data_IF_398114488608
#
_entry.id   IF_398114488608
#
_cell.length_a   1.000
_cell.length_b   1.000
_cell.length_c   1.000
_cell.angle_alpha   90.00
_cell.angle_beta   90.00
_cell.angle_gamma   90.00
#
_symmetry.space_group_name_H-M   'P 1'
#
loop_
_entity.id
_entity.type
_entity.pdbx_description
1 polymer ?
#
# COMPACT_ATOMS: atom_id res chain seq x y z
N UNK A 1 11.70 0.87 -59.24
CA UNK A 1 11.16 0.66 -57.83
C UNK A 1 11.94 -0.22 -56.99
N UNK A 2 12.90 -1.09 -56.95
CA UNK A 2 13.38 -1.66 -55.92
C UNK A 2 14.19 -1.21 -55.37
N UNK A 3 14.77 0.17 -54.94
CA UNK A 3 15.27 1.24 -54.59
C UNK A 3 14.50 1.61 -52.66
N UNK A 4 12.97 2.09 -53.36
CA UNK A 4 11.85 2.47 -52.03
C UNK A 4 11.56 0.89 -51.31
N UNK A 5 11.69 0.03 -51.91
CA UNK A 5 11.28 -1.37 -51.15
C UNK A 5 12.47 -1.22 -50.20
N UNK A 6 13.69 -1.55 -50.62
CA UNK A 6 15.04 -2.01 -49.76
C UNK A 6 15.22 -0.68 -48.77
N UNK A 7 14.55 0.54 -49.26
CA UNK A 7 14.76 1.85 -47.84
C UNK A 7 13.63 1.08 -46.95
N UNK A 8 12.36 1.07 -47.61
CA UNK A 8 11.41 0.52 -46.51
C UNK A 8 11.82 -0.91 -45.18
N UNK A 9 12.18 -1.91 -46.29
CA UNK A 9 13.04 -2.99 -45.34
C UNK A 9 13.55 -2.63 -44.12
N UNK A 10 14.46 -1.86 -44.90
CA UNK A 10 15.50 -0.88 -43.75
C UNK A 10 15.03 -0.29 -42.79
N UNK A 11 14.59 0.88 -42.98
CA UNK A 11 12.99 1.25 -42.14
C UNK A 11 12.59 0.73 -40.84
N UNK A 12 12.17 -0.93 -41.30
CA UNK A 12 11.55 -2.00 -40.76
C UNK A 12 12.61 -2.71 -39.83
N UNK A 13 13.55 -3.05 -40.38
CA UNK A 13 14.63 -3.33 -39.86
C UNK A 13 15.06 -2.66 -38.12
N UNK A 14 15.52 -1.56 -38.90
CA UNK A 14 15.84 -0.72 -37.82
C UNK A 14 15.05 0.13 -36.50
N UNK A 15 13.20 0.00 -36.84
CA UNK A 15 12.42 0.28 -35.79
C UNK A 15 12.02 -1.16 -35.06
N UNK A 16 11.91 -2.20 -35.75
CA UNK A 16 11.97 -3.91 -35.06
C UNK A 16 13.35 -3.85 -34.13
N UNK A 17 14.51 -3.47 -34.40
CA UNK A 17 15.69 -3.39 -33.72
C UNK A 17 15.36 -2.61 -32.41
N UNK A 18 15.05 -1.19 -32.96
CA UNK A 18 14.58 -0.57 -32.05
C UNK A 18 13.88 -1.12 -30.80
N UNK A 19 12.78 -1.34 -31.30
CA UNK A 19 11.49 -2.04 -30.52
C UNK A 19 12.19 -2.66 -29.66
N UNK A 20 12.97 -3.57 -29.95
CA UNK A 20 13.81 -4.78 -29.47
C UNK A 20 14.85 -4.32 -28.63
N UNK A 21 15.33 -3.80 -28.64
CA UNK A 21 16.06 -2.90 -27.70
C UNK A 21 15.63 -2.30 -26.73
N UNK A 22 14.73 -1.02 -27.23
CA UNK A 22 14.00 -0.57 -25.91
C UNK A 22 12.87 -1.36 -25.47
N UNK A 23 12.94 -2.40 -25.47
CA UNK A 23 12.15 -3.39 -24.36
C UNK A 23 12.95 -4.10 -23.60
N UNK A 24 14.32 -4.18 -24.01
CA UNK A 24 15.34 -5.07 -23.25
C UNK A 24 16.48 -3.28 -22.46
N UNK A 25 16.09 -2.48 -23.02
CA UNK A 25 16.50 -1.26 -22.34
C UNK A 25 15.62 -0.89 -20.85
N UNK A 26 14.06 -1.26 -20.98
CA UNK A 26 13.45 -1.14 -20.16
C UNK A 26 13.43 -2.41 -18.82
N UNK A 27 14.34 -2.95 -19.40
CA UNK A 27 14.47 -4.82 -17.95
C UNK A 27 16.01 -3.79 -17.59
N UNK A 28 16.75 -3.16 -18.12
CA UNK A 28 18.11 -3.11 -17.57
C UNK A 28 17.67 -1.82 -16.69
N UNK A 29 16.83 -1.27 -16.33
CA UNK A 29 16.91 -0.06 -15.17
C UNK A 29 16.59 -0.96 -13.85
N UNK A 30 16.11 -2.01 -13.55
CA UNK A 30 15.66 -2.22 -11.88
C UNK A 30 16.87 -3.19 -11.70
N UNK A 31 17.85 -2.48 -11.36
CA UNK A 31 18.78 -3.05 -10.54
C UNK A 31 18.77 -2.54 -8.85
N UNK A 32 17.18 -2.14 -8.63
CA UNK A 32 17.19 -1.80 -7.17
C UNK A 32 16.03 -2.77 -6.75
N UNK A 33 15.79 -4.04 -7.94
CA UNK A 33 14.53 -4.53 -7.11
C UNK A 33 14.81 -6.08 -7.45
N UNK A 34 15.30 -6.29 -6.36
CA UNK A 34 16.05 -8.31 -6.43
C UNK A 34 15.04 -8.81 -6.99
N UNK A 35 14.76 -9.48 -7.48
CA UNK A 35 13.88 -10.27 -8.09
C UNK A 35 13.14 -11.57 -6.87
N UNK A 36 11.62 -11.76 -6.38
CA UNK A 36 11.26 -11.92 -4.97
C UNK A 36 11.53 -13.26 -5.17
N UNK A 37 11.52 -13.76 -6.36
CA UNK A 37 12.16 -15.40 -6.33
C UNK A 37 14.00 -15.37 -6.03
N UNK A 38 14.64 -14.53 -6.36
CA UNK A 38 15.93 -14.77 -5.53
C UNK A 38 16.17 -14.60 -4.17
N UNK A 39 15.24 -13.79 -3.71
CA UNK A 39 15.29 -13.44 -2.00
C UNK A 39 14.70 -14.49 -1.18
N UNK A 40 13.76 -15.43 -2.13
CA UNK A 40 12.99 -16.01 -1.56
C UNK A 40 13.32 -17.61 -1.47
N UNK A 41 13.91 -17.24 -2.77
CA UNK A 41 14.40 -19.45 -2.95
C UNK A 41 13.54 -20.03 -3.73
N UNK A 42 11.91 -19.19 -3.94
CA UNK A 42 11.17 -20.24 -4.72
C UNK A 42 10.33 -19.22 -4.84
N UNK A 43 9.46 -19.30 -6.46
CA UNK A 43 9.01 -18.33 -7.30
C UNK A 43 7.52 -18.30 -6.41
N UNK A 44 7.51 -17.05 -6.03
CA UNK A 44 6.32 -16.43 -5.23
C UNK A 44 4.88 -16.57 -6.15
N UNK A 45 3.60 -17.20 -5.57
CA UNK A 45 2.64 -17.29 -6.11
C UNK A 45 1.91 -16.33 -5.68
N UNK A 46 0.62 -15.78 -6.69
CA UNK A 46 -0.12 -14.76 -6.23
C UNK A 46 -0.82 -15.06 -5.27
N UNK A 47 -0.51 -14.00 -4.20
CA UNK A 47 -1.36 -14.16 -2.55
C UNK A 47 -2.31 -12.80 -2.73
N UNK A 48 -3.76 -12.53 -2.52
CA UNK A 48 -4.48 -12.38 -2.76
C UNK A 48 -4.95 -11.45 -0.77
N UNK A 49 -5.09 -10.23 -0.64
CA UNK A 49 -5.68 -10.46 0.57
C UNK A 49 -6.75 -11.08 0.87
N UNK A 50 -7.59 -11.37 0.14
CA UNK A 50 -8.53 -12.21 0.67
C UNK A 50 -8.37 -13.10 0.86
N UNK A 51 -7.78 -13.88 0.45
CA UNK A 51 -7.12 -15.59 0.89
C UNK A 51 -6.33 -15.68 2.22
N UNK A 52 -5.30 -14.31 2.20
CA UNK A 52 -5.02 -14.44 4.04
C UNK A 52 -5.84 -14.51 4.96
N UNK A 53 -7.22 -12.94 4.74
CA UNK A 53 -8.32 -12.85 5.31
C UNK A 53 -8.99 -13.98 5.59
N UNK A 54 -9.18 -15.32 4.63
CA UNK A 54 -10.50 -16.23 4.47
C UNK A 54 -8.92 -17.34 5.58
N UNK A 55 -7.90 -17.48 5.48
CA UNK A 55 -7.01 -18.58 6.42
C UNK A 55 -7.11 -17.98 7.99
N UNK A 56 -6.96 -16.50 7.69
CA UNK A 56 -7.21 -16.02 9.18
C UNK A 56 -8.20 -15.85 10.48
N UNK A 57 -9.44 -16.04 9.53
CA UNK A 57 -10.43 -15.90 10.03
C UNK A 57 -11.12 -17.77 10.62
N UNK A 58 -10.49 -18.50 10.03
CA UNK A 58 -10.68 -19.81 10.64
C UNK A 58 -9.67 -19.95 11.50
N UNK A 59 -8.38 -18.97 11.67
CA UNK A 59 -7.19 -19.49 12.36
C UNK A 59 -6.26 -18.64 13.27
N UNK A 60 -7.38 -17.76 14.15
CA UNK A 60 -6.93 -16.35 14.27
C UNK A 60 -5.70 -16.75 15.55
N UNK A 61 -5.25 -17.84 15.30
CA UNK A 61 -4.06 -17.84 16.25
C UNK A 61 -2.72 -17.79 15.48
N UNK A 62 -3.31 -17.90 14.09
CA UNK A 62 -1.79 -18.19 13.35
C UNK A 62 -1.42 -16.80 12.74
N UNK A 63 -0.65 -15.94 12.59
CA UNK A 63 0.37 -14.84 12.02
C UNK A 63 0.17 -14.42 10.91
N UNK A 64 -0.51 -13.20 10.55
CA UNK A 64 -0.77 -12.90 9.32
C UNK A 64 0.66 -12.94 8.66
N UNK A 65 2.09 -12.90 8.68
CA UNK A 65 3.15 -13.10 7.63
C UNK A 65 3.50 -14.51 7.62
N UNK A 66 3.16 -15.44 8.79
CA UNK A 66 3.22 -17.09 8.10
C UNK A 66 2.17 -17.70 7.08
N UNK A 67 0.97 -16.93 7.33
CA UNK A 67 0.11 -17.28 6.32
C UNK A 67 0.24 -16.96 5.13
N UNK A 68 0.63 -15.24 5.38
CA UNK A 68 1.08 -15.16 4.17
C UNK A 68 2.27 -15.78 2.75
N UNK A 69 3.14 -16.13 3.93
CA UNK A 69 5.05 -16.88 3.77
C UNK A 69 4.12 -18.30 2.89
N UNK A 70 3.42 -19.07 3.74
CA UNK A 70 3.12 -19.88 3.11
C UNK A 70 2.06 -20.01 2.02
N UNK A 71 1.26 -18.79 1.94
CA UNK A 71 0.33 -18.59 0.77
C UNK A 71 1.24 -18.62 -0.70
N UNK A 72 2.54 -17.63 -0.43
CA UNK A 72 2.88 -17.43 -1.10
C UNK A 72 4.14 -19.05 -1.85
N UNK A 73 4.25 -19.78 -0.80
CA UNK A 73 4.40 -21.17 -1.44
C UNK A 73 3.59 -22.29 -2.11
N UNK A 74 2.23 -22.33 -1.13
CA UNK A 74 1.15 -22.95 -1.83
C UNK A 74 0.27 -22.47 -2.95
N UNK A 75 0.34 -21.30 -2.94
CA UNK A 75 -0.95 -20.22 -3.59
C UNK A 75 -2.11 -20.95 -3.51
N UNK A 76 -2.45 -21.84 -2.67
CA UNK A 76 -3.88 -22.02 -2.09
C UNK A 76 -4.40 -22.39 -0.72
N UNK A 77 -5.38 -21.37 0.33
CA UNK A 77 -5.92 -21.18 1.09
C UNK A 77 -6.41 -22.77 1.35
N UNK A 78 -6.77 -23.63 0.76
CA UNK A 78 -6.94 -25.40 0.81
C UNK A 78 -6.19 -25.85 1.77
N UNK A 79 -4.79 -25.29 0.96
CA UNK A 79 -3.71 -26.70 1.18
C UNK A 79 -3.22 -25.56 2.44
N UNK A 80 -2.96 -24.35 2.44
CA UNK A 80 -2.30 -23.69 3.80
C UNK A 80 -3.42 -24.36 5.07
N UNK A 81 -4.46 -24.40 4.51
CA UNK A 81 -5.36 -24.60 6.01
C UNK A 81 -5.31 -25.74 6.21
N UNK A 82 -4.91 -27.16 5.20
CA UNK A 82 -4.78 -28.16 5.93
C UNK A 82 -3.67 -28.58 6.31
N UNK A 83 -2.32 -27.58 5.95
CA UNK A 83 -1.35 -27.55 6.44
C UNK A 83 -1.55 -27.40 7.79
N UNK A 84 -2.28 -26.32 8.45
CA UNK A 84 -2.41 -25.91 9.80
C UNK A 84 -2.99 -26.66 10.51
N UNK A 85 -3.90 -27.66 10.09
CA UNK A 85 -4.70 -28.48 10.24
C UNK A 85 -3.71 -29.62 10.89
N UNK A 86 -2.86 -30.17 9.63
CA UNK A 86 -1.81 -31.38 10.47
C UNK A 86 -0.78 -30.98 11.11
N UNK A 87 -0.02 -30.06 11.17
CA UNK A 87 0.69 -29.35 11.89
C UNK A 87 0.56 -28.88 12.75
N UNK A 88 -0.53 -28.24 13.15
CA UNK A 88 -1.02 -27.16 14.02
C UNK A 88 -0.80 -25.93 14.02
N UNK A 89 0.67 -25.54 13.02
CA UNK A 89 0.93 -24.34 13.25
C UNK A 89 1.77 -24.10 11.73
N UNK A 90 2.01 -22.83 10.99
CA UNK A 90 2.52 -23.04 10.04
C UNK A 90 4.12 -22.03 10.49
N UNK A 91 5.34 -22.57 9.33
CA UNK A 91 6.43 -22.58 9.37
C UNK A 91 6.72 -20.99 9.32
N UNK A 92 7.42 -20.21 10.36
CA UNK A 92 8.01 -19.05 10.50
C UNK A 92 8.68 -18.35 9.19
N UNK A 93 8.55 -17.48 8.86
CA UNK A 93 9.45 -16.95 7.69
C UNK A 93 10.61 -16.75 7.79
N UNK A 94 11.56 -16.55 6.86
CA UNK A 94 12.91 -16.30 6.89
C UNK A 94 13.30 -14.91 7.41
N UNK A 95 14.84 -14.63 7.53
CA UNK A 95 14.86 -13.11 7.33
C UNK A 95 14.58 -12.26 6.21
N UNK A 96 15.10 -12.88 5.05
CA UNK A 96 14.96 -12.57 3.82
C UNK A 96 13.60 -12.11 3.52
N UNK A 97 12.64 -12.24 3.90
CA UNK A 97 11.30 -12.54 3.82
C UNK A 97 10.56 -11.24 4.26
N UNK A 98 10.96 -10.07 5.19
CA UNK A 98 10.71 -9.31 5.82
C UNK A 98 11.53 -7.75 4.87
N UNK A 99 12.57 -8.15 3.71
CA UNK A 99 13.11 -7.64 3.20
C UNK A 99 11.87 -6.92 2.26
N UNK A 100 11.26 -8.16 1.68
CA UNK A 100 10.62 -7.80 0.40
C UNK A 100 9.10 -7.02 1.31
N UNK A 101 8.38 -7.47 2.38
CA UNK A 101 7.58 -7.80 2.68
C UNK A 101 7.72 -6.97 4.63
N UNK A 102 7.60 -5.92 4.89
CA UNK A 102 7.94 -5.23 5.99
C UNK A 102 6.56 -6.09 6.68
N UNK A 103 6.99 -6.55 8.35
CA UNK A 103 6.20 -6.74 9.24
C UNK A 103 5.01 -5.28 9.30
N UNK A 104 3.46 -5.90 9.42
CA UNK A 104 2.38 -5.15 9.12
C UNK A 104 2.28 -4.97 10.17
N UNK A 105 2.52 -3.43 11.27
CA UNK A 105 1.76 -3.80 12.81
C UNK A 105 0.65 -4.21 13.05
N UNK A 106 0.75 -5.67 13.60
CA UNK A 106 -0.39 -5.76 14.49
C UNK A 106 -1.41 -5.17 15.25
N UNK A 107 -2.32 -4.61 14.89
CA UNK A 107 -3.45 -4.11 15.40
C UNK A 107 -3.87 -5.12 16.13
N UNK A 108 -3.22 -5.73 17.36
CA UNK A 108 -3.36 -6.04 18.59
C UNK A 108 -5.04 -5.13 19.07
N UNK A 109 -6.48 -6.28 18.66
CA UNK A 109 -7.41 -5.97 19.47
C UNK A 109 -7.35 -6.24 21.14
N UNK A 110 -6.64 -5.75 21.58
CA UNK A 110 -6.76 -6.23 22.99
C UNK A 110 -6.86 -4.82 23.94
N UNK A 111 -8.06 -4.53 24.67
CA UNK A 111 -9.30 -3.54 25.21
C UNK A 111 -8.20 -3.16 26.12
N UNK A 112 -8.37 -1.59 26.41
CA UNK A 112 -7.76 -1.06 27.39
C UNK A 112 -6.14 -0.83 27.78
N UNK A 113 -5.27 -0.47 27.16
CA UNK A 113 -4.63 1.25 27.91
C UNK A 113 -3.72 1.43 27.14
N UNK A 114 -3.58 3.00 27.58
CA UNK A 114 -2.80 3.64 26.48
C UNK A 114 -1.21 2.99 26.22
N UNK A 115 -0.42 2.92 24.96
CA UNK A 115 0.40 4.19 24.73
C UNK A 115 0.57 4.43 23.39
N UNK A 116 0.79 5.91 23.23
CA UNK A 116 1.45 6.03 22.49
C UNK A 116 2.35 5.68 21.19
N UNK A 117 1.63 6.21 19.83
CA UNK A 117 2.44 5.33 18.64
C UNK A 117 3.95 6.16 18.27
N UNK A 118 4.74 5.16 18.14
CA UNK A 118 6.06 5.88 17.95
C UNK A 118 6.41 5.90 16.19
N UNK A 119 6.15 6.93 15.59
CA UNK A 119 6.56 7.35 14.43
C UNK A 119 7.68 6.66 13.79
N UNK A 120 7.98 5.84 12.85
CA UNK A 120 8.88 6.07 12.11
C UNK A 120 9.46 7.03 11.40
N UNK A 121 10.65 7.47 11.78
CA UNK A 121 11.66 8.53 11.46
C UNK A 121 11.77 8.59 10.36
N UNK A 122 10.84 9.64 9.59
CA UNK A 122 11.18 10.23 8.27
C UNK A 122 11.54 12.05 8.86
N UNK A 123 13.19 12.03 8.76
CA UNK A 123 13.89 13.13 8.74
C UNK A 123 12.45 14.69 9.11
N UNK A 124 13.24 15.01 9.98
CA UNK A 124 12.39 15.92 10.99
C UNK A 124 12.61 17.67 10.05
N UNK A 125 11.87 17.30 9.08
CA UNK A 125 11.17 18.96 8.48
C UNK A 125 10.23 19.08 9.84
N UNK A 126 11.03 20.42 10.35
CA UNK A 126 10.39 21.28 11.62
C UNK A 126 9.27 21.15 11.31
N UNK A 127 7.77 21.04 12.49
CA UNK A 127 6.87 21.57 12.30
C UNK A 127 6.09 21.56 10.90
N UNK A 128 6.09 21.19 9.97
CA UNK A 128 4.99 21.49 9.00
C UNK A 128 3.45 20.71 9.74
N UNK A 129 3.01 21.90 10.37
CA UNK A 129 1.61 21.48 10.26
C UNK A 129 0.57 20.64 9.48
N UNK A 130 -0.34 19.60 9.31
CA UNK A 130 -0.81 19.07 8.53
C UNK A 130 -1.75 19.95 7.32
N UNK A 131 -2.02 20.96 7.97
CA UNK A 131 -2.75 22.09 7.18
C UNK A 131 -1.60 22.35 6.32
N UNK A 132 -0.43 23.16 6.75
CA UNK A 132 0.76 23.27 5.63
C UNK A 132 0.84 22.00 4.52
N UNK A 133 0.72 20.77 5.01
CA UNK A 133 1.65 19.49 4.14
C UNK A 133 -0.26 19.20 3.44
N UNK A 134 -1.07 20.05 3.21
CA UNK A 134 -2.31 19.76 2.47
C UNK A 134 -2.81 21.17 2.19
N UNK A 135 -1.87 22.25 2.24
CA UNK A 135 -2.62 23.34 1.77
C UNK A 135 -3.43 24.13 1.91
N UNK A 136 -4.15 23.50 2.88
CA UNK A 136 -5.21 23.89 3.94
C UNK A 136 -4.94 25.19 4.54
N UNK A 137 -4.60 26.22 4.57
CA UNK A 137 -4.01 27.38 5.40
C UNK A 137 -5.80 28.50 4.96
N UNK A 138 -5.25 28.50 3.82
CA UNK A 138 -6.84 29.50 3.12
C UNK A 138 -7.90 29.06 3.41
N UNK A 139 -8.16 28.20 3.32
CA UNK A 139 -9.57 27.21 3.65
C UNK A 139 -10.22 27.58 5.12
N UNK A 140 -9.33 27.05 6.08
CA UNK A 140 -9.46 27.53 7.43
C UNK A 140 -9.66 29.11 8.10
N UNK A 141 -9.27 29.87 6.77
CA UNK A 141 -9.45 31.33 7.41
C UNK A 141 -11.20 32.07 6.92
N UNK A 142 -11.22 31.19 5.94
CA UNK A 142 -12.78 31.34 4.77
C UNK A 142 -13.87 30.88 5.48
N UNK A 143 -14.04 29.87 7.00
CA UNK A 143 -14.78 29.59 7.62
C UNK A 143 -15.09 28.34 7.04
N UNK A 144 -15.69 27.79 5.81
CA UNK A 144 -16.25 27.01 5.02
C UNK A 144 -15.89 25.18 5.55
N UNK A 145 -16.75 25.14 6.24
CA UNK A 145 -17.09 24.22 7.36
C UNK A 145 -18.09 23.33 5.97
N UNK A 146 -17.69 22.52 5.00
CA UNK A 146 -18.85 21.62 4.53
C UNK A 146 -19.76 20.49 5.44
N UNK A 147 -20.75 20.27 5.49
CA UNK A 147 -21.21 19.06 6.03
C UNK A 147 -20.84 17.51 5.56
N UNK A 148 -20.35 16.76 6.39
CA UNK A 148 -19.70 15.82 5.89
C UNK A 148 -20.99 15.10 5.53
N UNK A 149 -21.16 15.27 4.17
CA UNK A 149 -22.33 13.85 2.85
C UNK A 149 -21.61 12.66 3.15
N UNK A 150 -22.06 11.87 4.00
CA UNK A 150 -21.73 10.52 4.29
C UNK A 150 -22.31 9.35 2.97
N UNK A 151 -23.08 9.68 2.07
CA UNK A 151 -23.30 9.14 0.71
C UNK A 151 -22.04 9.50 0.02
N UNK A 152 -20.27 8.51 -0.06
CA UNK A 152 -19.54 8.78 -1.22
C UNK A 152 -20.08 7.28 -2.18
N UNK A 153 -20.78 8.06 -3.31
CA UNK A 153 -20.36 7.36 -4.72
C UNK A 153 -19.46 7.16 -5.10
N UNK A 154 -18.58 6.14 -5.31
CA UNK A 154 -17.42 5.62 -5.50
C UNK A 154 -17.86 6.20 -7.32
N UNK A 155 -16.84 6.85 -7.51
CA UNK A 155 -16.13 7.72 -8.71
C UNK A 155 -15.66 6.67 -9.73
N UNK A 156 -16.41 6.91 -11.18
CA UNK A 156 -15.80 5.82 -12.08
C UNK A 156 -14.34 5.92 -12.60
N UNK A 157 -14.15 7.15 -12.94
CA UNK A 157 -12.95 7.74 -12.66
C UNK A 157 -11.57 7.82 -11.54
N UNK A 158 -10.09 6.81 -11.91
CA UNK A 158 -9.25 6.57 -11.13
C UNK A 158 -8.98 8.34 -10.87
N UNK A 159 -8.54 9.35 -11.55
CA UNK A 159 -8.28 10.93 -11.64
C UNK A 159 -9.40 11.66 -10.54
N UNK A 160 -10.96 11.02 -10.83
CA UNK A 160 -11.99 11.74 -10.02
C UNK A 160 -11.91 11.00 -8.43
N UNK A 161 -11.75 9.84 -7.93
CA UNK A 161 -11.46 9.08 -7.22
C UNK A 161 -10.27 9.65 -5.95
N UNK A 162 -9.33 9.86 -6.76
CA UNK A 162 -7.75 10.61 -6.12
C UNK A 162 -8.66 11.97 -5.65
N UNK A 163 -9.21 13.07 -6.50
CA UNK A 163 -9.36 13.79 -6.30
C UNK A 163 -10.27 13.78 -5.02
N UNK A 164 -11.67 12.95 -4.85
CA UNK A 164 -12.98 13.01 -3.86
C UNK A 164 -12.16 12.54 -2.78
N UNK A 165 -10.98 11.31 -2.47
CA UNK A 165 -9.95 11.11 -1.66
C UNK A 165 -9.41 12.42 -0.88
N UNK A 166 -8.64 13.18 -1.41
CA UNK A 166 -8.08 14.58 -1.24
C UNK A 166 -9.14 15.49 -0.79
N UNK A 167 -10.36 15.57 -0.94
CA UNK A 167 -11.32 16.46 -0.44
C UNK A 167 -11.70 16.32 0.69
N UNK A 168 -11.88 14.79 1.01
CA UNK A 168 -12.75 14.13 2.33
C UNK A 168 -11.38 14.04 3.46
N UNK A 169 -10.14 13.78 3.21
CA UNK A 169 -9.01 14.09 3.83
C UNK A 169 -8.90 15.63 4.36
N UNK A 170 -9.00 16.61 2.92
CA UNK A 170 -9.28 17.77 4.09
C UNK A 170 -10.17 18.28 4.56
N UNK A 171 -11.39 17.75 4.28
CA UNK A 171 -12.21 18.12 5.38
C UNK A 171 -12.58 17.43 6.55
N UNK A 172 -12.17 16.10 6.90
CA UNK A 172 -11.44 15.33 8.27
C UNK A 172 -10.27 16.17 9.12
N UNK A 173 -9.36 16.72 8.33
CA UNK A 173 -8.04 17.26 8.92
C UNK A 173 -8.81 19.03 9.53
N UNK A 174 -9.49 19.36 8.93
CA UNK A 174 -10.34 20.91 9.59
C UNK A 174 -11.39 20.44 10.71
N UNK A 175 -11.99 19.20 10.57
CA UNK A 175 -13.20 18.62 11.30
C UNK A 175 -12.75 18.40 12.64
N UNK A 176 -11.62 17.78 12.72
CA UNK A 176 -10.03 17.19 13.78
C UNK A 176 -9.53 18.26 13.96
N UNK A 177 -9.39 19.42 13.52
CA UNK A 177 -8.96 20.66 14.17
C UNK A 177 -9.43 21.81 14.85
N UNK A 178 -11.29 21.83 14.85
CA UNK A 178 -11.80 22.36 15.46
C UNK A 178 -12.33 21.44 16.58
N UNK A 179 -12.51 20.19 16.35
CA UNK A 179 -12.66 19.10 17.71
C UNK A 179 -11.53 19.50 19.27
N UNK A 180 -10.62 19.42 18.43
CA UNK A 180 -9.33 19.66 19.11
C UNK A 180 -9.22 21.66 20.09
N UNK A 181 -9.64 22.38 19.28
CA UNK A 181 -9.87 23.87 20.08
C UNK A 181 -10.98 23.30 21.02
N UNK A 182 -12.05 22.65 20.71
CA UNK A 182 -13.02 22.74 21.37
C UNK A 182 -13.07 22.02 23.07
N UNK A 183 -11.64 20.72 22.70
CA UNK A 183 -11.34 20.11 23.77
C UNK A 183 -10.32 20.77 24.48
N UNK A 184 -9.43 21.90 23.46
CA UNK A 184 -8.27 22.58 24.78
C UNK A 184 -9.39 23.74 25.48
N UNK A 185 -10.24 24.42 25.21
CA UNK A 185 -11.05 25.31 25.74
C UNK A 185 -11.81 24.88 27.29
N UNK A 186 -12.68 23.27 26.92
CA UNK A 186 -13.26 22.70 27.69
C UNK A 186 -11.67 22.09 28.90
N UNK A 187 -10.63 21.50 28.80
CA UNK A 187 -9.74 21.51 29.47
C UNK A 187 -9.30 21.91 30.12
N UNK A 188 -9.20 23.96 29.53
CA UNK A 188 -8.61 25.12 30.11
C UNK A 188 -9.17 25.22 31.45
N UNK A 189 -10.75 24.92 31.74
CA UNK A 189 -11.93 25.51 32.06
C UNK A 189 -12.58 24.51 33.62
N UNK A 190 -11.25 23.47 33.83
CA UNK A 190 -11.53 22.63 34.66
C UNK A 190 -10.03 22.77 35.45
#
# INVERSE_FOLDING_TARGET
MEDALNVLVAIAAIYFAYRWLSRDAGAAGSAGNARPATVLGFTPKNVTPEMIASVRSAFPQESIDNIRYDLLRSGSVEITSNKILERGHLDPPPRAYFTLYPPTPAADVTTTDTPSPTATSSTPTKNASLLSRYGLETRTNEGSAGEFSDKAAWEDSAAKREASLKERKAQMILAARQRMLAQQSQSSSS
#
